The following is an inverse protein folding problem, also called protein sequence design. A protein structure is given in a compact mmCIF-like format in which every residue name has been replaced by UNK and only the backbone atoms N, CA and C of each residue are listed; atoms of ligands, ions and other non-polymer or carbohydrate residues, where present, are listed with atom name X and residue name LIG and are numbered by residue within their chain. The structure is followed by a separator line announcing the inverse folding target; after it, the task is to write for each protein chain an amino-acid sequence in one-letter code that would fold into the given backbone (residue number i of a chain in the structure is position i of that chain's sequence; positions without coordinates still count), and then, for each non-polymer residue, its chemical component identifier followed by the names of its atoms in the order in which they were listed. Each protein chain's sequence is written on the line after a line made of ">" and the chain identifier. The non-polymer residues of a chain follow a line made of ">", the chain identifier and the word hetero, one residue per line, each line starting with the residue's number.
data_IF_109075475775
#
_entry.id   IF_109075475775
#
_cell.length_a   1.000
_cell.length_b   1.000
_cell.length_c   1.000
_cell.angle_alpha   90.00
_cell.angle_beta   90.00
_cell.angle_gamma   90.00
#
_symmetry.space_group_name_H-M   'P 1'
#
loop_
_entity.id
_entity.type
_entity.pdbx_description
1 polymer ?
#
# COMPACT_ATOMS: atom_id res chain seq x y z
N UNK A 1 36.28 -8.55 -0.88
CA UNK A 1 36.07 -9.62 -0.21
C UNK A 1 35.02 -10.07 -1.03
N UNK A 2 34.98 -11.54 -0.91
CA UNK A 2 34.18 -12.49 -2.24
C UNK A 2 33.07 -13.08 -0.95
N UNK A 3 31.91 -12.51 -1.03
CA UNK A 3 30.81 -13.25 -0.49
C UNK A 3 30.80 -14.78 -1.49
N UNK A 4 30.77 -15.97 -0.64
CA UNK A 4 30.79 -16.93 -1.43
C UNK A 4 29.39 -17.55 -0.70
N UNK A 5 28.50 -18.29 -2.21
CA UNK A 5 26.85 -19.06 -2.13
C UNK A 5 27.40 -19.78 -1.62
N UNK A 6 26.04 -20.02 -0.53
CA UNK A 6 26.18 -21.06 0.55
C UNK A 6 25.28 -22.17 -0.30
N UNK A 7 25.94 -23.26 -0.16
CA UNK A 7 25.53 -24.56 -0.55
C UNK A 7 24.45 -24.67 -0.09
N UNK A 8 23.09 -25.29 -0.13
CA UNK A 8 21.95 -25.93 0.09
C UNK A 8 22.02 -27.61 -0.13
N UNK A 9 22.38 -28.65 0.39
CA UNK A 9 22.39 -29.84 -0.30
C UNK A 9 20.99 -30.23 0.08
N UNK A 10 20.42 -30.66 -0.73
CA UNK A 10 19.10 -31.68 -0.41
C UNK A 10 18.93 -33.07 -1.71
N UNK A 11 19.23 -33.93 -1.10
CA UNK A 11 19.04 -35.28 -1.46
C UNK A 11 18.02 -35.33 -2.35
N UNK A 12 17.62 -35.74 -3.56
CA UNK A 12 17.16 -36.64 -4.62
C UNK A 12 15.97 -36.87 -4.74
N UNK A 13 15.46 -36.55 -5.51
CA UNK A 13 14.52 -36.95 -6.59
C UNK A 13 14.22 -36.81 -8.33
N UNK A 14 14.24 -37.62 -8.95
CA UNK A 14 14.36 -37.38 -10.20
C UNK A 14 13.13 -36.92 -10.83
N UNK A 15 13.84 -35.04 -11.23
CA UNK A 15 12.78 -34.50 -12.19
C UNK A 15 13.74 -33.40 -12.48
N UNK A 16 13.98 -33.23 -13.95
CA UNK A 16 14.64 -31.85 -14.66
C UNK A 16 14.45 -31.00 -13.35
N UNK A 17 15.31 -30.56 -12.99
CA UNK A 17 15.27 -29.10 -12.31
C UNK A 17 15.39 -28.06 -13.53
N UNK A 18 15.03 -27.41 -13.74
CA UNK A 18 15.18 -25.99 -14.41
C UNK A 18 15.72 -25.10 -13.46
N UNK A 19 16.86 -25.25 -13.07
CA UNK A 19 17.45 -24.02 -12.27
C UNK A 19 17.01 -22.93 -13.21
N UNK A 20 16.30 -22.38 -12.55
CA UNK A 20 15.84 -20.64 -12.84
C UNK A 20 16.78 -19.75 -12.22
N UNK A 21 17.59 -19.78 -13.03
CA UNK A 21 18.72 -18.29 -12.25
C UNK A 21 17.86 -17.57 -12.26
N UNK A 22 16.97 -17.08 -11.11
CA UNK A 22 16.42 -15.87 -10.11
C UNK A 22 17.56 -14.94 -10.70
N UNK A 23 18.02 -14.21 -11.42
CA UNK A 23 18.71 -12.56 -12.05
C UNK A 23 18.11 -12.29 -10.55
N UNK A 24 18.81 -11.30 -9.03
CA UNK A 24 18.15 -10.42 -8.38
C UNK A 24 18.01 -9.08 -8.75
N UNK A 25 16.47 -9.57 -8.59
CA UNK A 25 15.85 -8.20 -8.93
C UNK A 25 16.38 -6.56 -8.32
N UNK A 26 16.55 -6.16 -8.88
CA UNK A 26 17.12 -5.13 -8.11
C UNK A 26 15.63 -4.26 -7.48
N UNK A 27 15.14 -4.43 -6.92
CA UNK A 27 14.03 -3.73 -6.36
C UNK A 27 14.25 -2.22 -6.42
N UNK A 28 14.97 -1.55 -5.98
CA UNK A 28 15.64 0.31 -6.13
C UNK A 28 15.55 0.81 -7.77
N UNK A 29 15.38 -0.50 -8.81
CA UNK A 29 14.84 0.21 -10.18
C UNK A 29 13.55 -0.22 -10.34
N UNK A 30 12.94 -1.02 -9.75
CA UNK A 30 10.90 -0.92 -9.79
C UNK A 30 10.26 0.17 -9.22
N UNK A 31 11.39 0.35 -7.97
CA UNK A 31 10.59 1.79 -7.31
C UNK A 31 10.40 3.14 -8.50
N UNK A 32 9.15 3.87 -8.51
CA UNK A 32 9.36 5.02 -8.87
C UNK A 32 9.03 6.23 -8.21
N UNK A 33 8.56 6.04 -6.93
CA UNK A 33 8.49 7.35 -5.83
C UNK A 33 6.99 7.02 -4.96
N UNK A 34 6.41 7.92 -4.12
CA UNK A 34 5.51 7.60 -3.62
C UNK A 34 4.19 7.97 -3.91
N UNK A 35 3.19 7.25 -3.72
CA UNK A 35 2.21 6.88 -4.64
C UNK A 35 1.22 8.33 -3.96
N UNK A 36 1.09 7.93 -2.55
CA UNK A 36 0.44 8.52 -1.55
C UNK A 36 0.13 8.00 -0.22
N UNK A 37 0.11 8.40 0.96
CA UNK A 37 0.18 8.65 2.54
C UNK A 37 -1.22 8.42 2.58
N UNK A 38 -1.98 7.04 3.01
CA UNK A 38 -2.90 6.86 4.72
C UNK A 38 -2.89 7.20 5.45
N UNK A 39 -3.91 8.27 6.07
CA UNK A 39 -3.85 8.56 7.57
C UNK A 39 -5.14 8.05 7.99
N UNK A 40 -5.30 7.46 8.83
CA UNK A 40 -6.25 7.02 10.04
C UNK A 40 -6.79 8.27 10.64
N UNK A 41 -8.06 8.64 10.72
CA UNK A 41 -8.23 10.13 11.65
C UNK A 41 -9.67 9.85 12.13
N UNK A 42 -10.11 10.61 13.60
CA UNK A 42 -11.38 10.46 14.09
C UNK A 42 -12.07 11.08 13.22
N UNK A 43 -11.92 12.13 12.23
CA UNK A 43 -12.73 12.77 11.58
C UNK A 43 -12.25 12.93 9.67
N UNK A 44 -12.46 12.71 9.09
CA UNK A 44 -11.77 12.21 7.48
C UNK A 44 -12.01 13.77 6.86
N UNK A 45 -13.27 13.92 7.11
CA UNK A 45 -13.53 15.64 6.58
C UNK A 45 -13.29 16.92 7.30
N UNK A 46 -13.22 16.85 8.46
CA UNK A 46 -12.17 17.94 9.25
C UNK A 46 -10.39 17.95 8.44
N UNK A 47 -10.30 16.79 8.63
CA UNK A 47 -8.79 16.78 8.29
C UNK A 47 -8.28 17.16 6.62
N UNK A 48 -9.09 17.01 6.00
CA UNK A 48 -8.97 16.99 4.71
C UNK A 48 -9.38 18.83 4.33
N UNK A 49 -10.43 19.39 5.00
CA UNK A 49 -10.60 20.88 4.98
C UNK A 49 -9.74 21.55 5.31
N UNK A 50 -9.12 20.76 6.65
CA UNK A 50 -7.65 21.53 6.71
C UNK A 50 -6.64 21.30 6.41
N UNK A 51 -6.38 20.66 5.83
CA UNK A 51 -5.09 20.64 4.37
C UNK A 51 -5.58 21.43 3.38
N UNK A 52 -6.63 21.36 3.02
CA UNK A 52 -6.78 22.17 1.87
C UNK A 52 -6.92 24.03 2.24
N UNK A 53 -7.63 23.73 3.39
CA UNK A 53 -7.60 25.64 3.71
C UNK A 53 -6.24 26.17 4.28
N UNK A 54 -5.10 25.21 5.22
CA UNK A 54 -3.75 25.75 5.93
C UNK A 54 -2.75 25.61 4.07
N UNK A 55 -3.04 24.68 3.75
CA UNK A 55 -1.78 24.20 2.86
C UNK A 55 -1.66 24.27 1.43
N UNK A 56 -3.16 24.84 1.09
CA UNK A 56 -3.57 24.78 0.00
C UNK A 56 -3.87 23.35 -0.83
N UNK A 57 -3.82 22.55 -0.53
CA UNK A 57 -4.32 21.10 -1.01
C UNK A 57 -5.78 21.40 -1.78
N UNK A 58 -6.32 20.18 -2.76
CA UNK A 58 -7.22 20.04 -3.89
C UNK A 58 -7.53 18.79 -3.20
N UNK A 59 -9.42 18.54 -3.15
CA UNK A 59 -9.90 17.22 -2.87
C UNK A 59 -9.83 17.23 -4.13
N UNK A 60 -9.34 15.60 -4.44
CA UNK A 60 -9.13 15.12 -5.84
C UNK A 60 -10.74 13.62 -6.45
N UNK A 61 -10.24 13.10 -4.92
CA UNK A 61 -11.39 12.00 -4.86
C UNK A 61 -11.92 11.78 -3.54
N UNK A 62 -13.51 11.12 -3.73
CA UNK A 62 -14.47 10.96 -2.12
C UNK A 62 -14.61 9.57 -2.39
N UNK A 63 -14.70 8.81 -0.79
CA UNK A 63 -15.17 7.35 -1.04
C UNK A 63 -16.22 7.82 0.07
N UNK A 64 -17.64 7.21 0.54
CA UNK A 64 -18.25 7.74 1.27
C UNK A 64 -19.65 6.77 1.37
N UNK A 65 -20.64 7.33 2.23
CA UNK A 65 -21.98 6.67 2.03
C UNK A 65 -22.46 7.17 1.01
N UNK A 66 -22.30 8.08 -0.08
CA UNK A 66 -22.85 8.49 -0.76
C UNK A 66 -22.33 7.95 -2.26
N UNK A 67 -21.56 7.29 -1.89
CA UNK A 67 -20.77 6.12 -3.07
C UNK A 67 -20.90 4.71 -2.79
N UNK A 68 -21.69 4.42 -1.77
CA UNK A 68 -21.98 3.38 -1.51
C UNK A 68 -20.49 2.39 -0.74
N UNK A 69 -20.20 3.26 -0.04
CA UNK A 69 -19.06 2.83 0.95
C UNK A 69 -19.40 3.24 2.40
N UNK A 70 -20.00 2.25 3.43
CA UNK A 70 -20.76 2.18 4.03
C UNK A 70 -19.79 1.76 5.94
N UNK A 71 -18.50 1.22 5.34
CA UNK A 71 -17.70 1.04 6.55
C UNK A 71 -16.57 2.42 6.93
N UNK A 72 -16.06 2.90 5.87
CA UNK A 72 -15.10 4.07 5.76
C UNK A 72 -15.34 5.08 5.25
N UNK A 73 -15.06 6.48 5.53
CA UNK A 73 -15.12 7.51 4.21
C UNK A 73 -13.82 7.78 4.17
N UNK A 74 -13.43 8.13 3.41
CA UNK A 74 -11.85 8.54 2.44
C UNK A 74 -11.89 10.07 1.64
N UNK A 75 -11.30 10.91 2.38
CA UNK A 75 -11.13 11.79 1.61
C UNK A 75 -9.70 11.67 0.76
N UNK A 76 -9.71 11.97 -0.60
CA UNK A 76 -8.18 12.33 -1.16
C UNK A 76 -8.41 13.67 -1.22
N UNK A 77 -7.18 14.35 -0.70
CA UNK A 77 -6.39 15.90 -1.39
C UNK A 77 -4.86 15.49 -2.12
N UNK A 78 -4.90 16.55 -2.76
CA UNK A 78 -3.67 16.33 -3.41
C UNK A 78 -3.08 17.62 -3.96
N UNK A 79 -1.99 17.87 -3.96
CA UNK A 79 -1.21 19.02 -4.26
C UNK A 79 0.26 19.10 -4.94
N UNK A 80 0.19 19.28 -6.15
CA UNK A 80 1.24 19.03 -7.11
C UNK A 80 1.09 17.22 -7.43
N UNK A 81 2.51 16.50 -6.84
CA UNK A 81 2.29 15.25 -6.82
C UNK A 81 2.27 14.49 -5.49
N UNK A 82 1.62 15.55 -4.21
CA UNK A 82 1.89 14.97 -3.11
C UNK A 82 0.35 14.67 -2.97
N UNK A 83 0.06 13.62 -2.55
CA UNK A 83 -1.63 12.92 -2.27
C UNK A 83 -1.68 12.35 -0.78
N UNK A 84 -2.79 12.73 0.00
CA UNK A 84 -2.61 12.17 0.94
C UNK A 84 -4.70 11.86 1.47
N UNK A 85 -4.43 10.36 2.00
CA UNK A 85 -5.78 10.03 1.81
C UNK A 85 -6.25 10.06 2.96
N UNK A 86 -7.47 10.58 3.76
CA UNK A 86 -7.88 10.85 5.23
C UNK A 86 -9.00 9.60 5.39
N UNK A 87 -9.17 8.57 5.99
CA UNK A 87 -9.86 7.74 6.29
C UNK A 87 -10.42 7.92 8.06
N UNK A 88 -11.81 7.77 7.85
CA UNK A 88 -12.26 7.17 9.07
C UNK A 88 -13.37 6.21 9.27
N UNK A 89 -13.46 5.93 10.40
CA UNK A 89 -14.83 4.89 10.21
C UNK A 89 -15.88 5.31 10.34
N UNK A 90 -17.00 4.79 9.68
CA UNK A 90 -18.21 5.62 9.62
C UNK A 90 -19.49 4.92 10.82
N UNK A 91 -18.91 3.37 11.02
CA UNK A 91 -19.24 2.02 11.88
C UNK A 91 -18.57 2.36 13.32
N UNK A 92 -19.14 2.28 14.39
CA UNK A 92 -18.96 1.83 15.53
C UNK A 92 -18.13 0.26 15.80
N UNK A 93 -18.21 -0.16 14.78
CA UNK A 93 -17.55 -1.58 14.80
C UNK A 93 -16.19 -1.36 14.09
N UNK A 94 -15.66 -0.49 13.75
CA UNK A 94 -14.21 -0.84 12.74
C UNK A 94 -13.08 -0.62 14.00
N UNK A 95 -12.91 -2.28 14.67
CA UNK A 95 -12.24 -2.31 15.61
C UNK A 95 -10.62 -1.97 15.19
N UNK A 96 -10.76 -2.23 14.11
CA UNK A 96 -8.71 -1.70 13.65
C UNK A 96 -8.39 -0.23 13.85
N UNK A 97 -9.38 0.10 13.29
CA UNK A 97 -9.44 2.13 13.22
C UNK A 97 -9.34 2.21 14.35
N UNK A 98 -10.48 2.14 15.10
CA UNK A 98 -10.73 2.80 16.46
C UNK A 98 -9.58 2.37 17.56
N UNK A 99 -8.50 0.82 17.58
CA UNK A 99 -7.82 0.73 18.49
C UNK A 99 -6.43 1.36 17.99
N UNK A 100 -6.31 2.00 16.70
CA UNK A 100 -5.34 2.58 16.20
C UNK A 100 -5.38 4.03 16.56
N UNK A 101 -6.67 4.57 16.63
CA UNK A 101 -6.79 5.79 16.41
C UNK A 101 -6.30 6.46 18.39
N UNK A 102 -7.22 4.82 19.02
CA UNK A 102 -7.13 4.93 20.84
C UNK A 102 -5.57 4.99 21.27
N UNK A 103 -4.79 4.58 20.36
CA UNK A 103 -3.14 4.47 21.22
C UNK A 103 -2.16 5.61 20.26
N UNK A 104 -2.71 6.06 19.01
CA UNK A 104 -1.72 7.07 18.25
C UNK A 104 -2.31 8.42 18.35
N UNK A 105 -3.76 8.24 17.83
CA UNK A 105 -4.81 9.94 17.54
C UNK A 105 -4.22 9.66 16.16
N UNK A 106 -4.70 10.77 15.94
CA UNK A 106 -4.84 10.87 14.03
C UNK A 106 -3.24 10.63 13.86
N UNK A 107 -3.32 9.81 13.13
CA UNK A 107 -1.51 8.86 12.42
C UNK A 107 -1.26 8.51 11.32
N UNK A 108 -0.54 8.54 10.65
CA UNK A 108 -0.35 7.14 9.28
C UNK A 108 -0.29 6.32 9.46
N UNK A 109 -1.25 5.84 8.81
CA UNK A 109 -1.83 4.09 8.73
C UNK A 109 -0.59 3.03 7.44
N UNK A 110 -0.62 4.14 6.26
CA UNK A 110 0.03 3.29 4.86
C UNK A 110 0.78 4.41 4.42
N UNK A 111 2.00 4.07 4.00
CA UNK A 111 3.05 4.69 3.02
C UNK A 111 2.80 3.63 1.52
N UNK A 112 1.74 4.17 0.51
CA UNK A 112 1.75 3.82 -0.42
C UNK A 112 3.28 4.30 -1.65
N UNK A 113 3.69 3.38 -2.20
CA UNK A 113 4.92 2.93 -3.21
C UNK A 113 4.35 3.12 -5.14
N UNK A 114 4.84 3.99 -5.61
CA UNK A 114 4.43 3.50 -7.13
C UNK A 114 5.45 2.75 -7.23
N UNK A 115 4.86 1.36 -8.48
CA UNK A 115 6.18 0.81 -8.76
C UNK A 115 5.83 0.19 -9.73
N UNK A 116 6.66 0.02 -10.89
CA UNK A 116 6.62 -0.72 -12.58
C UNK A 116 6.18 -2.00 -12.47
N UNK A 117 6.46 -2.76 -11.89
CA UNK A 117 5.48 -4.46 -11.31
C UNK A 117 5.44 -4.90 -9.58
N UNK A 118 4.02 -3.93 -9.92
CA UNK A 118 3.79 -4.66 -8.07
C UNK A 118 4.00 -5.74 -8.30
N UNK A 119 3.58 -7.21 -8.56
CA UNK A 119 3.65 -8.46 -8.65
C UNK A 119 4.85 -9.16 -8.48
N UNK A 120 5.91 -8.66 -9.34
CA UNK A 120 7.38 -8.74 -9.41
C UNK A 120 7.79 -8.30 -8.07
N UNK A 121 7.78 -6.86 -7.57
CA UNK A 121 7.88 -6.24 -6.42
C UNK A 121 7.59 -7.11 -5.10
N UNK A 122 6.33 -7.18 -5.28
CA UNK A 122 5.62 -8.29 -3.76
C UNK A 122 6.54 -9.27 -3.73
N UNK A 123 6.35 -10.46 -4.84
CA UNK A 123 7.14 -11.84 -4.52
C UNK A 123 8.66 -11.44 -4.19
N UNK A 124 9.39 -10.45 -4.35
CA UNK A 124 10.84 -10.04 -4.19
C UNK A 124 10.96 -10.55 -2.58
N UNK A 125 9.65 -9.29 -2.47
CA UNK A 125 10.25 -8.11 -0.70
C UNK A 125 9.74 -9.68 0.46
N UNK A 126 8.77 -10.40 -0.19
CA UNK A 126 8.13 -11.31 0.62
C UNK A 126 9.32 -12.41 0.47
N UNK A 127 9.94 -12.94 -0.45
CA UNK A 127 11.03 -13.78 -0.61
C UNK A 127 12.36 -13.21 0.72
N UNK A 128 12.47 -11.90 0.33
CA UNK A 128 13.63 -11.29 1.56
C UNK A 128 13.13 -11.49 2.93
N UNK A 129 12.09 -11.92 3.29
CA UNK A 129 11.24 -11.60 4.44
C UNK A 129 10.50 -11.06 4.49
N UNK A 130 9.70 -9.73 4.01
CA UNK A 130 8.84 -8.72 4.17
C UNK A 130 7.20 -9.73 4.34
N UNK A 131 6.84 -8.95 5.23
CA UNK A 131 5.46 -9.83 6.26
C UNK A 131 4.25 -10.49 5.25
N UNK A 132 3.86 -9.57 3.62
CA UNK A 132 1.88 -10.02 3.10
C UNK A 132 1.24 -9.65 4.87
N UNK A 133 0.42 -8.59 3.99
CA UNK A 133 -0.83 -8.15 4.88
C UNK A 133 -2.14 -8.46 3.71
N UNK A 134 -1.56 -8.16 2.26
CA UNK A 134 -2.61 -8.26 1.53
C UNK A 134 -1.58 -8.77 0.29
N UNK A 135 -2.08 -10.07 -0.60
CA UNK A 135 -1.54 -9.95 -1.66
C UNK A 135 -1.76 -9.30 -2.67
N UNK A 136 -1.34 -9.53 -3.75
CA UNK A 136 -1.25 -8.52 -4.82
C UNK A 136 -2.76 -8.95 -5.60
N UNK A 137 -3.67 -7.68 -5.68
CA UNK A 137 -5.24 -7.95 -6.17
C UNK A 137 -5.52 -6.80 -7.28
N UNK A 138 -5.71 -6.98 -8.36
CA UNK A 138 -6.44 -5.71 -9.70
C UNK A 138 -7.65 -5.61 -8.93
N UNK A 139 -7.62 -3.74 -9.20
CA UNK A 139 -8.94 -3.03 -9.27
C UNK A 139 -9.03 -2.57 -10.45
N UNK A 140 -10.11 -2.49 -11.08
CA UNK A 140 -10.36 -2.21 -11.96
C UNK A 140 -11.70 -1.09 -11.92
N UNK A 141 -11.55 -0.53 -12.49
CA UNK A 141 -13.00 0.75 -13.34
C UNK A 141 -12.56 0.97 -14.55
N UNK A 142 -13.75 2.28 -14.86
CA UNK A 142 -13.96 2.47 -16.48
C UNK A 142 -12.91 2.93 -16.77
N UNK A 143 -11.88 3.73 -15.63
CA UNK A 143 -10.61 4.78 -16.31
C UNK A 143 -9.38 3.60 -16.18
N UNK A 144 -9.28 2.47 -15.97
CA UNK A 144 -8.02 1.73 -16.09
C UNK A 144 -8.30 0.47 -14.95
N UNK A 145 -7.11 0.07 -14.64
CA UNK A 145 -6.64 -1.38 -13.84
C UNK A 145 -5.72 -1.32 -13.05
N UNK A 146 -5.86 -1.01 -11.80
CA UNK A 146 -4.54 -0.69 -10.92
C UNK A 146 -4.24 -1.96 -10.04
N UNK A 147 -2.94 -2.26 -10.23
CA UNK A 147 -2.48 -3.83 -9.07
C UNK A 147 -1.90 -3.15 -8.06
N UNK A 148 -2.55 -3.63 -6.57
CA UNK A 148 -2.32 -3.16 -5.08
C UNK A 148 -1.67 -4.55 -4.51
N UNK A 149 -0.85 -4.20 -3.71
CA UNK A 149 -0.30 -5.32 -2.71
C UNK A 149 -0.30 -4.72 -1.34
N UNK A 150 0.01 -5.39 -0.24
CA UNK A 150 0.52 -4.37 1.30
C UNK A 150 1.04 -5.65 1.80
N UNK A 151 2.49 -4.90 2.57
CA UNK A 151 3.77 -5.45 3.08
C UNK A 151 3.42 -5.87 4.46
#
# INVERSE_FOLDING_TARGET
>A
CAVTPMRVCMSAAAGRAVEEEVKPVDVGRMYEGFHHIELWVGNAKQAATFFMARFGFREVAYRGLETGSREVATHVVQQGNIRFAFSSALTPGNSQMSQHQARHGDGVRDVAFAVKDCRATYEEIVRRGGRSISEPREISDEHGSAVVATI
#
